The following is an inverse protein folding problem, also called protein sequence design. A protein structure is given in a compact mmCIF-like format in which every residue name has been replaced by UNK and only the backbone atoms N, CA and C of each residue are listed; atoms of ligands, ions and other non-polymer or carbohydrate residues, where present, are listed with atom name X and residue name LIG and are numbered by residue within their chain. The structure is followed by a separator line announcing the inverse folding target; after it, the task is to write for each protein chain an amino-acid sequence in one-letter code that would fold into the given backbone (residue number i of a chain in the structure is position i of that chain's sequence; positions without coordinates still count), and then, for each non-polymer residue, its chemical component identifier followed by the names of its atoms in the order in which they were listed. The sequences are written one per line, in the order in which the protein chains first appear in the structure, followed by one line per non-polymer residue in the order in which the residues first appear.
data_IF_417553806208
#
_entry.id   IF_417553806208
#
_cell.length_a   1.000
_cell.length_b   1.000
_cell.length_c   1.000
_cell.angle_alpha   90.00
_cell.angle_beta   90.00
_cell.angle_gamma   90.00
#
_symmetry.space_group_name_H-M   'P 1'
#
loop_
_entity.id
_entity.type
_entity.pdbx_description
1 polymer ?
#
# COMPACT_ATOMS: atom_id res chain seq x y z
N UNK A 1 -2.22 3.78 20.18
CA UNK A 1 -3.87 3.03 19.77
C UNK A 1 -3.69 2.11 18.88
N UNK A 2 -4.24 1.33 19.00
CA UNK A 2 -4.39 -0.05 18.10
C UNK A 2 -4.27 -0.09 16.58
N UNK A 3 -3.71 -0.08 15.84
CA UNK A 3 -3.47 -0.52 14.20
C UNK A 3 -4.82 -0.95 14.10
N UNK A 4 -5.55 0.12 12.39
CA UNK A 4 -6.73 -1.15 12.15
C UNK A 4 -6.61 -1.94 11.29
N UNK A 5 -7.59 -3.11 11.04
CA UNK A 5 -7.19 -4.03 9.91
C UNK A 5 -7.42 -3.83 8.54
N UNK A 6 -6.25 -4.04 7.65
CA UNK A 6 -6.21 -3.88 6.32
C UNK A 6 -7.38 -4.43 5.73
N UNK A 7 -7.97 -3.12 4.86
CA UNK A 7 -9.21 -3.00 3.49
C UNK A 7 -8.94 -3.04 2.54
N UNK A 8 -9.78 -3.17 1.68
CA UNK A 8 -9.88 -2.91 0.48
C UNK A 8 -9.47 -1.55 -0.31
N UNK A 9 -10.22 -0.55 0.70
CA UNK A 9 -10.05 0.50 0.61
C UNK A 9 -8.47 1.10 0.51
N UNK A 10 -7.74 0.22 1.40
CA UNK A 10 -6.27 1.11 1.32
C UNK A 10 -5.63 0.25 0.62
N UNK A 11 -5.65 -0.08 -0.95
CA UNK A 11 -5.20 -0.95 -1.77
C UNK A 11 -5.36 0.63 -2.99
N UNK A 12 -4.08 1.07 -3.30
CA UNK A 12 -3.96 1.93 -3.83
C UNK A 12 -4.32 1.25 -5.54
N UNK A 13 -4.37 2.53 -6.49
CA UNK A 13 -4.74 1.59 -7.61
C UNK A 13 -3.62 1.26 -8.14
N UNK A 14 -2.29 1.55 -7.65
CA UNK A 14 -0.81 0.97 -8.10
C UNK A 14 -0.70 0.03 -7.61
N UNK A 15 -1.31 -0.75 -6.68
CA UNK A 15 -0.67 -2.15 -5.80
C UNK A 15 -0.18 -2.36 -4.52
N UNK A 16 -0.26 -0.48 -4.45
CA UNK A 16 0.26 -0.17 -2.56
C UNK A 16 -0.50 -0.61 -1.67
N UNK A 17 -0.08 -1.64 -0.67
CA UNK A 17 -0.50 -1.18 0.58
C UNK A 17 -0.57 -0.42 1.30
N UNK A 18 -1.66 0.89 1.69
CA UNK A 18 -1.80 1.87 2.00
C UNK A 18 -1.70 1.32 4.05
N UNK A 19 -2.24 0.35 4.37
CA UNK A 19 -2.51 0.17 5.04
C UNK A 19 -1.22 -0.25 5.97
N UNK A 20 -0.28 -0.63 5.69
CA UNK A 20 1.06 -0.75 6.27
C UNK A 20 1.91 0.33 5.90
N UNK A 21 1.85 1.24 5.42
CA UNK A 21 2.62 2.64 5.46
C UNK A 21 2.51 3.00 6.51
N UNK A 22 4.07 3.71 6.85
CA UNK A 22 4.27 4.56 8.22
C UNK A 22 3.32 5.77 8.29
N UNK A 23 3.29 6.35 6.85
CA UNK A 23 2.41 7.53 6.83
C UNK A 23 0.84 7.51 7.21
N UNK A 24 0.23 6.48 6.81
CA UNK A 24 -1.04 5.72 7.29
C UNK A 24 -0.85 5.21 9.16
N UNK A 25 0.12 4.39 9.22
CA UNK A 25 0.04 4.30 10.85
C UNK A 25 -0.02 5.02 11.74
N UNK A 26 0.90 6.07 11.63
CA UNK A 26 1.26 7.71 12.06
C UNK A 26 0.18 8.09 12.98
N UNK A 27 -0.38 8.52 14.37
CA UNK A 27 -1.03 9.04 14.90
C UNK A 27 -0.88 11.34 14.42
N UNK A 28 0.07 11.44 14.42
CA UNK A 28 0.21 13.10 14.04
C UNK A 28 0.31 12.81 12.25
N UNK A 29 -0.29 13.94 11.60
CA UNK A 29 -0.17 14.48 10.20
C UNK A 29 -0.45 12.90 9.42
N UNK A 30 -2.23 12.11 10.00
CA UNK A 30 -2.48 10.49 9.69
C UNK A 30 -2.45 10.82 7.88
N UNK A 31 -2.10 10.07 7.42
CA UNK A 31 -2.30 10.08 5.43
C UNK A 31 -3.58 8.77 5.71
N UNK A 32 -4.81 9.34 5.37
CA UNK A 32 -5.98 7.95 5.23
C UNK A 32 -5.79 6.95 4.04
N UNK A 33 -4.82 7.18 3.42
CA UNK A 33 -4.72 5.81 2.60
C UNK A 33 -4.86 6.95 0.51
N UNK A 34 -4.23 6.57 -0.34
CA UNK A 34 -4.50 6.28 -1.51
C UNK A 34 -5.82 6.86 -1.77
N UNK A 35 -7.03 6.72 -1.96
CA UNK A 35 -8.34 6.34 -1.96
C UNK A 35 -8.95 7.71 -1.26
N UNK A 36 -8.42 8.28 -0.07
CA UNK A 36 -8.78 9.15 1.15
C UNK A 36 -8.87 10.33 0.20
N UNK A 37 -9.64 11.18 1.42
CA UNK A 37 -9.35 12.62 0.92
C UNK A 37 -7.70 13.14 1.06
N UNK A 38 -7.72 14.18 -0.14
CA UNK A 38 -6.10 14.56 -0.06
C UNK A 38 -5.57 15.89 0.84
N UNK A 39 -6.80 16.34 1.43
CA UNK A 39 -6.63 17.44 2.51
C UNK A 39 -6.53 16.96 3.66
N UNK A 40 -5.85 15.54 3.96
CA UNK A 40 -5.37 15.25 5.23
C UNK A 40 -3.79 14.45 4.90
N UNK A 41 -3.89 14.10 3.89
CA UNK A 41 -2.82 13.66 3.14
C UNK A 41 -1.42 14.49 3.06
N UNK A 42 -0.03 14.10 3.13
CA UNK A 42 1.47 14.52 2.66
C UNK A 42 1.57 15.26 1.41
N UNK A 43 1.36 16.63 1.43
CA UNK A 43 0.94 17.82 0.42
C UNK A 43 2.54 16.91 -1.09
N UNK A 44 3.13 16.40 -0.51
CA UNK A 44 4.29 16.56 -1.96
C UNK A 44 4.38 14.94 -2.19
N UNK A 45 3.88 13.84 -1.61
CA UNK A 45 4.22 12.65 -2.41
C UNK A 45 3.04 12.01 -2.49
N UNK A 46 1.86 11.60 -1.69
CA UNK A 46 0.82 11.41 -1.98
C UNK A 46 -0.22 11.98 -2.26
N UNK A 47 -0.58 13.29 -2.53
CA UNK A 47 -1.56 14.51 -3.77
C UNK A 47 -1.09 14.25 -4.95
N UNK A 48 0.91 14.93 -5.02
CA UNK A 48 1.36 14.75 -6.43
C UNK A 48 1.44 13.72 -6.91
N UNK A 49 1.20 12.35 -6.58
CA UNK A 49 2.00 11.28 -7.12
C UNK A 49 1.68 11.12 -8.51
N UNK A 50 2.41 10.82 -9.38
CA UNK A 50 2.06 11.04 -10.79
C UNK A 50 1.44 9.72 -11.60
N UNK A 51 1.40 8.42 -10.51
CA UNK A 51 0.74 7.49 -10.53
C UNK A 51 -1.05 7.21 -10.51
N UNK A 52 -0.63 8.02 -9.32
CA UNK A 52 -2.66 8.52 -8.68
C UNK A 52 -2.94 9.14 -9.26
N UNK A 53 -2.51 10.19 -10.23
CA UNK A 53 -2.87 11.23 -11.09
C UNK A 53 -3.09 11.33 -12.44
N UNK A 54 -2.69 9.61 -12.76
CA UNK A 54 -2.54 9.12 -14.16
C UNK A 54 -3.92 9.29 -14.74
N UNK A 55 -4.59 9.58 -15.75
CA UNK A 55 -6.02 10.48 -16.66
C UNK A 55 -6.24 8.56 -16.42
N UNK A 56 -5.78 7.60 -17.26
CA UNK A 56 -6.05 6.14 -17.45
C UNK A 56 -6.35 5.57 -16.12
N UNK A 57 -5.92 5.62 -14.97
CA UNK A 57 -6.15 5.20 -13.24
C UNK A 57 -7.19 6.45 -13.11
N UNK A 58 -7.96 7.42 -13.02
CA UNK A 58 -9.14 7.80 -13.05
C UNK A 58 -9.83 7.02 -13.47
N UNK A 59 -10.11 6.70 -14.31
CA UNK A 59 -11.39 5.82 -15.25
C UNK A 59 -11.21 4.33 -15.07
N UNK A 60 -10.13 3.73 -14.08
CA UNK A 60 -10.03 2.23 -13.92
C UNK A 60 -9.55 2.03 -12.40
N UNK A 61 -9.90 1.37 -12.01
CA UNK A 61 -9.72 0.73 -10.59
C UNK A 61 -7.95 0.57 -10.18
N UNK A 62 -7.95 0.13 -11.19
CA UNK A 62 -6.43 -0.63 -10.70
C UNK A 62 -5.01 -0.45 -12.13
N UNK A 63 -3.90 -0.17 -12.02
CA UNK A 63 -3.11 -0.57 -12.94
C UNK A 63 -2.99 -1.27 -14.07
N UNK A 64 -3.61 -2.82 -13.59
CA UNK A 64 -3.49 -3.37 -14.37
C UNK A 64 -4.85 -3.87 -15.62
N UNK A 65 -5.75 -2.39 -15.19
CA UNK A 65 -6.63 -2.43 -16.30
C UNK A 65 -5.89 -1.67 -17.61
N UNK A 66 -5.04 -1.38 -17.54
CA UNK A 66 -4.04 -0.28 -18.64
C UNK A 66 -3.68 -0.87 -19.44
N UNK A 67 -3.82 -0.49 -20.55
CA UNK A 67 -3.68 -0.98 -21.96
C UNK A 67 -1.64 -1.17 -22.33
N UNK A 68 -1.58 -0.03 -21.72
CA UNK A 68 0.41 -0.25 -21.29
C UNK A 68 1.06 -0.92 -20.03
N UNK A 69 0.25 -1.67 -19.21
CA UNK A 69 0.71 -2.21 -17.61
C UNK A 69 1.69 -3.01 -18.53
N UNK A 70 2.31 -3.73 -17.44
CA UNK A 70 3.27 -2.75 -16.41
C UNK A 70 3.98 -1.59 -17.46
N UNK A 71 3.31 -0.31 -16.90
CA UNK A 71 4.07 0.95 -17.74
C UNK A 71 5.53 1.42 -16.82
N UNK A 72 6.39 2.11 -17.43
CA UNK A 72 7.38 2.52 -17.37
C UNK A 72 7.64 3.35 -15.33
N UNK A 73 6.64 3.77 -15.59
CA UNK A 73 6.03 4.83 -14.28
C UNK A 73 6.06 3.58 -12.74
N UNK A 74 5.05 2.62 -13.52
CA UNK A 74 4.70 1.21 -12.11
C UNK A 74 6.09 0.67 -12.33
N UNK A 75 6.33 0.48 -13.44
CA UNK A 75 8.02 -0.47 -13.30
C UNK A 75 9.45 0.13 -12.03
N UNK A 76 9.28 1.37 -12.68
CA UNK A 76 10.26 2.22 -11.54
C UNK A 76 9.53 2.54 -10.43
N UNK A 77 8.45 2.29 -9.89
CA UNK A 77 7.98 2.55 -8.34
C UNK A 77 8.61 1.25 -7.85
N UNK A 78 7.88 0.00 -8.67
CA UNK A 78 7.97 -1.16 -7.68
C UNK A 78 9.44 -1.38 -7.70
N UNK A 79 10.60 -0.69 -8.61
CA UNK A 79 11.52 -1.54 -8.05
C UNK A 79 12.11 -0.70 -7.42
N UNK A 80 11.95 0.72 -6.82
CA UNK A 80 12.53 1.45 -5.50
C UNK A 80 11.59 0.86 -4.40
N UNK A 81 10.77 0.02 -4.39
CA UNK A 81 9.87 -0.56 -3.14
C UNK A 81 10.61 -2.18 -3.17
N UNK A 82 10.84 -2.82 -3.80
CA UNK A 82 11.35 -4.08 -3.56
C UNK A 82 12.56 -3.98 -3.47
N UNK A 83 13.70 -2.99 -3.54
CA UNK A 83 14.86 -2.55 -3.32
C UNK A 83 14.68 -2.14 -2.14
N UNK A 84 13.96 -1.08 -1.59
CA UNK A 84 14.46 -0.61 -0.54
C UNK A 84 13.23 -1.64 1.22
N UNK A 85 11.69 -1.86 0.61
CA UNK A 85 11.04 -2.06 1.52
C UNK A 85 10.97 -4.25 1.40
N UNK A 86 11.21 -4.60 0.14
CA UNK A 86 11.13 -6.04 0.30
C UNK A 86 8.97 -6.24 -0.34
N UNK A 87 8.19 -5.05 -0.70
CA UNK A 87 6.83 -4.77 -1.06
C UNK A 87 7.27 -4.43 -2.59
N UNK A 88 6.33 -5.32 -3.44
CA UNK A 88 6.54 -5.36 -5.18
C UNK A 88 4.73 -4.72 -5.05
N UNK A 89 4.93 -3.79 -6.12
CA UNK A 89 3.82 -3.54 -6.51
C UNK A 89 3.01 -4.54 -7.75
N UNK A 90 3.89 -5.28 -8.28
CA UNK A 90 3.18 -5.61 -9.33
C UNK A 90 3.29 -7.13 -8.93
N UNK A 91 3.81 -7.53 -8.21
CA UNK A 91 3.19 -8.99 -7.37
C UNK A 91 1.77 -8.31 -6.69
N UNK A 92 2.06 -7.79 -6.03
CA UNK A 92 0.37 -7.29 -5.46
C UNK A 92 -0.55 -7.23 -6.37
N UNK A 93 -0.44 -6.26 -7.69
CA UNK A 93 -1.29 -6.19 -8.48
C UNK A 93 -1.43 -7.49 -9.39
N UNK A 94 -0.67 -8.27 -9.40
CA UNK A 94 -0.79 -9.87 -10.11
C UNK A 94 -1.64 -10.40 -9.42
N UNK A 95 -1.51 -10.52 -7.64
CA UNK A 95 -2.29 -11.19 -6.79
C UNK A 95 -3.70 -10.59 -6.88
N UNK A 96 -3.54 -9.75 -6.97
CA UNK A 96 -5.40 -8.96 -7.29
C UNK A 96 -5.97 -9.26 -8.20
N UNK A 97 -5.24 -9.17 -9.17
CA UNK A 97 -5.92 -10.01 -10.74
C UNK A 97 -6.07 -11.07 -11.03
N UNK A 98 -5.58 -12.01 -10.15
CA UNK A 98 -5.31 -13.95 -10.61
C UNK A 98 -6.63 -14.12 -9.08
N UNK A 99 -6.83 -13.72 -7.65
CA UNK A 99 -7.04 -14.01 -6.65
C UNK A 99 -8.43 -13.27 -6.16
N UNK A 100 -8.31 -11.91 -6.89
CA UNK A 100 -9.26 -10.80 -6.39
C UNK A 100 -8.85 -10.15 -5.17
N UNK A 101 -9.38 -8.77 -5.21
CA UNK A 101 -8.94 -7.76 -4.11
C UNK A 101 -9.38 -8.48 -2.45
N UNK A 102 -10.50 -9.30 -2.38
CA UNK A 102 -10.91 -9.82 -0.85
C UNK A 102 -10.23 -10.57 -0.56
N UNK A 103 -9.54 -11.61 -1.00
CA UNK A 103 -8.59 -13.02 -0.99
C UNK A 103 -7.45 -12.04 -0.64
N UNK A 104 -6.78 -11.47 -1.58
CA UNK A 104 -5.62 -10.42 -1.89
C UNK A 104 -5.65 -10.15 0.09
N UNK A 105 -6.63 -8.88 0.35
CA UNK A 105 -6.54 -8.41 1.64
C UNK A 105 -6.27 -9.81 2.91
N UNK A 106 -6.84 -10.60 2.78
CA UNK A 106 -7.12 -11.90 3.74
C UNK A 106 -5.54 -11.95 3.53
N UNK A 107 -5.04 -12.12 2.57
CA UNK A 107 -3.75 -12.71 2.64
C UNK A 107 -2.18 -11.82 2.97
N UNK A 108 -2.79 -10.34 2.96
CA UNK A 108 -2.07 -9.45 3.40
C UNK A 108 -1.97 -8.99 4.69
N UNK A 109 -3.06 -9.12 5.55
CA UNK A 109 -3.54 -9.43 6.73
C UNK A 109 -2.61 -10.04 7.81
N UNK A 110 -2.09 -11.50 7.06
CA UNK A 110 -1.45 -12.11 7.48
C UNK A 110 -0.34 -12.04 7.12
N UNK A 111 0.07 -11.75 6.13
CA UNK A 111 1.52 -11.47 5.65
C UNK A 111 2.65 -10.66 6.47
N UNK A 112 1.32 -9.07 7.24
CA UNK A 112 1.99 -8.46 7.59
C UNK A 112 1.61 -8.31 9.32
N UNK A 113 0.69 -9.24 9.50
CA UNK A 113 0.73 -9.88 11.24
C UNK A 113 1.79 -9.52 11.96
N UNK A 114 1.66 -9.09 13.10
CA UNK A 114 2.95 -9.00 13.91
C UNK A 114 2.62 -10.12 14.87
N UNK A 115 3.65 -11.20 14.95
CA UNK A 115 3.45 -12.71 15.65
C UNK A 115 3.35 -12.74 17.30
N UNK A 116 3.52 -11.27 17.45
CA UNK A 116 4.18 -11.31 19.25
C UNK A 116 2.39 -10.37 19.90
N UNK A 117 1.84 -9.77 19.70
CA UNK A 117 0.79 -9.29 19.59
C UNK A 117 -0.46 -9.07 18.27
N UNK A 118 -0.18 -9.23 17.07
CA UNK A 118 -1.60 -9.68 16.15
C UNK A 118 -1.85 -8.16 15.78
N UNK A 119 -0.78 -7.17 15.63
CA UNK A 119 -0.83 -5.84 15.16
C UNK A 119 -0.04 -6.17 13.90
N UNK A 120 0.17 -4.04 13.18
CA UNK A 120 0.36 -4.65 11.75
C UNK A 120 1.88 -4.35 11.68
N UNK A 121 2.71 -4.82 10.74
CA UNK A 121 4.45 -4.59 10.74
C UNK A 121 4.38 -3.48 9.71
N UNK A 122 5.26 -2.60 9.89
CA UNK A 122 5.15 -1.40 9.54
C UNK A 122 6.55 -1.82 8.23
N UNK A 123 5.57 -1.62 6.91
CA UNK A 123 6.84 -2.36 5.87
C UNK A 123 7.83 -1.20 5.57
N UNK A 124 8.24 0.22 6.36
CA UNK A 124 8.91 0.83 5.82
C UNK A 124 10.11 0.92 7.16
N UNK A 125 10.43 0.33 7.99
CA UNK A 125 10.80 -0.13 9.76
C UNK A 125 10.75 -1.35 9.73
N UNK A 126 10.51 -2.19 9.54
CA UNK A 126 10.17 -3.60 9.32
C UNK A 126 10.38 -3.89 10.93
N UNK A 127 9.10 -3.26 11.54
CA UNK A 127 8.69 -3.34 13.38
C UNK A 127 7.43 -3.30 12.83
N UNK A 128 6.66 -4.27 14.46
CA UNK A 128 4.93 -3.92 14.72
C UNK A 128 4.89 -2.31 14.81
N UNK A 129 4.08 -1.90 14.54
CA UNK A 129 3.71 -0.42 15.06
C UNK A 129 2.82 -0.88 16.28
N UNK A 130 2.58 -1.24 16.86
CA UNK A 130 1.66 -1.54 18.00
C UNK A 130 2.32 -1.92 19.21
N UNK A 131 3.51 -2.79 18.83
CA UNK A 131 4.41 -3.30 20.08
C UNK A 131 5.90 -2.85 19.84
N UNK A 132 6.41 -2.62 18.89
CA UNK A 132 7.50 -2.27 18.53
C UNK A 132 8.17 -3.22 18.03
N UNK A 133 8.30 -4.75 18.39
CA UNK A 133 8.51 -5.68 17.76
C UNK A 133 9.12 -6.00 16.36
N UNK A 134 10.48 -6.48 16.45
CA UNK A 134 10.80 -6.10 14.93
C UNK A 134 10.59 -7.91 14.81
N UNK A 135 10.11 -7.56 12.96
CA UNK A 135 9.91 -8.77 12.16
C UNK A 135 11.04 -9.57 11.80
N UNK A 136 10.78 -10.51 12.56
CA UNK A 136 11.98 -11.81 12.77
C UNK A 136 11.50 -12.42 11.30
#
# INVERSE_FOLDING_TARGET
MKSEPITSKLIAPCGMNCGICMAYLRDKNHCPGCNGPDDKKPSNSCVKCIIKNCETIKKARFCFKCEKYPCTRLRNLDKRYRKKYGMSMLENLENIKNLGIRQFVKNERERWRCPECGGIINVHRWNCFDCGAERK
#
